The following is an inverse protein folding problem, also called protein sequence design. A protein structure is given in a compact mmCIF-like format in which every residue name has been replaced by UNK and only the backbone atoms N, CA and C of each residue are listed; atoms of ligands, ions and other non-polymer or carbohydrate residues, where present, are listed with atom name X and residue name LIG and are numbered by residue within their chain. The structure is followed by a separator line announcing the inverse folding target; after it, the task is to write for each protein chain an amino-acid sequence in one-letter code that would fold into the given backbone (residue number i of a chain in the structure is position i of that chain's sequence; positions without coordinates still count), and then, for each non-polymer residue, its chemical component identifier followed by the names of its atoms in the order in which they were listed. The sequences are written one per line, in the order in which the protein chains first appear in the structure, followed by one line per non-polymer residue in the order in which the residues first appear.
data_IF_388455816079
#
_entry.id   IF_388455816079
#
_cell.length_a   1.000
_cell.length_b   1.000
_cell.length_c   1.000
_cell.angle_alpha   90.00
_cell.angle_beta   90.00
_cell.angle_gamma   90.00
#
_symmetry.space_group_name_H-M   'P 1'
#
loop_
_entity.id
_entity.type
_entity.pdbx_description
1 polymer ?
#
# COMPACT_ATOMS: atom_id res chain seq x y z
N UNK A 1 7.60 28.13 -14.94
CA UNK A 1 7.23 27.25 -13.89
C UNK A 1 6.99 25.42 -13.77
N UNK A 2 7.72 24.54 -13.70
CA UNK A 2 7.41 23.46 -13.76
C UNK A 2 6.48 23.07 -12.66
N UNK A 3 5.12 22.68 -13.73
CA UNK A 3 4.62 21.81 -12.61
C UNK A 3 4.94 20.20 -12.00
N UNK A 4 4.80 20.01 -11.23
CA UNK A 4 5.32 18.73 -10.57
C UNK A 4 4.67 17.84 -10.99
N UNK A 5 4.65 16.62 -11.76
CA UNK A 5 4.10 15.69 -11.93
C UNK A 5 2.81 14.93 -11.18
N UNK A 6 1.50 14.33 -11.33
CA UNK A 6 0.94 13.61 -10.46
C UNK A 6 1.60 12.36 -10.27
N UNK A 7 2.11 12.00 -8.72
CA UNK A 7 3.15 11.02 -8.41
C UNK A 7 2.56 9.91 -8.96
N UNK A 8 1.44 9.83 -8.37
CA UNK A 8 0.44 8.50 -8.98
C UNK A 8 0.19 7.79 -10.00
N UNK A 9 -0.16 8.74 -10.73
CA UNK A 9 -0.35 8.90 -12.69
C UNK A 9 1.40 8.60 -12.73
N UNK A 10 2.20 9.18 -12.44
CA UNK A 10 3.66 8.30 -13.11
C UNK A 10 3.64 7.34 -12.59
N UNK A 11 3.54 7.00 -11.37
CA UNK A 11 3.88 5.60 -11.11
C UNK A 11 2.78 4.61 -11.70
N UNK A 12 1.37 4.51 -11.99
CA UNK A 12 1.05 3.97 -12.24
C UNK A 12 1.63 3.78 -13.96
N UNK A 13 1.83 5.01 -14.50
CA UNK A 13 2.45 4.84 -15.91
C UNK A 13 3.57 4.01 -16.25
N UNK A 14 4.72 4.07 -15.25
CA UNK A 14 6.03 3.45 -14.92
C UNK A 14 5.23 2.04 -15.08
N UNK A 15 4.30 1.32 -14.62
CA UNK A 15 3.68 0.12 -14.55
C UNK A 15 3.72 -0.77 -13.00
N UNK A 16 3.38 0.47 -12.09
CA UNK A 16 3.41 -0.33 -10.63
C UNK A 16 2.14 -0.28 -10.45
N UNK A 17 1.36 -1.28 -9.65
CA UNK A 17 0.13 -1.69 -9.12
C UNK A 17 -0.01 -0.45 -7.54
N UNK A 18 -0.62 0.41 -7.85
CA UNK A 18 -0.83 1.08 -6.55
C UNK A 18 -1.87 1.18 -5.45
N UNK A 19 -1.36 0.69 -4.37
CA UNK A 19 -2.25 -0.06 -2.94
C UNK A 19 -2.46 0.97 -2.10
N UNK A 20 -3.63 0.91 -1.88
CA UNK A 20 -3.43 2.06 -0.50
C UNK A 20 -3.73 1.13 0.68
N UNK A 21 -2.99 1.45 1.44
CA UNK A 21 -2.93 1.46 3.04
C UNK A 21 -4.11 1.59 3.31
N UNK A 22 -5.11 0.88 3.89
CA UNK A 22 -6.29 1.41 4.76
C UNK A 22 -7.13 0.42 5.77
N UNK A 23 -7.29 0.55 6.89
CA UNK A 23 -7.86 -0.30 7.97
C UNK A 23 -9.65 -0.40 7.63
N UNK A 24 -10.01 0.10 6.31
CA UNK A 24 -11.59 -0.55 5.94
C UNK A 24 -11.85 -1.74 6.20
N UNK A 25 -12.79 -2.31 6.97
CA UNK A 25 -13.08 -3.79 7.43
C UNK A 25 -13.89 -4.50 5.09
N UNK A 26 -13.99 -2.95 4.15
CA UNK A 26 -14.25 -3.87 2.92
C UNK A 26 -12.89 -3.93 2.00
N UNK A 27 -12.24 -3.48 2.35
CA UNK A 27 -10.66 -3.47 1.81
C UNK A 27 -10.06 -4.73 1.60
N UNK A 28 -9.52 -5.09 0.53
CA UNK A 28 -8.79 -6.44 0.25
C UNK A 28 -7.89 -6.71 1.10
N UNK A 29 -7.54 -7.68 1.83
CA UNK A 29 -6.73 -8.46 2.51
C UNK A 29 -5.20 -8.75 2.00
N UNK A 30 -4.13 -7.92 2.33
CA UNK A 30 -2.62 -7.97 2.21
C UNK A 30 -2.37 -9.36 1.69
N UNK A 31 -2.34 -10.29 2.60
CA UNK A 31 -2.55 -11.54 2.52
C UNK A 31 -3.19 -12.28 1.45
N UNK A 32 -4.36 -12.14 0.84
CA UNK A 32 -4.88 -12.54 -0.01
C UNK A 32 -4.81 -12.14 -1.44
N UNK A 33 -4.13 -11.09 -1.45
CA UNK A 33 -3.23 -10.46 -2.99
C UNK A 33 -2.14 -11.11 -3.51
N UNK A 34 -2.31 -11.14 -4.35
CA UNK A 34 -1.28 -12.03 -5.62
C UNK A 34 -0.17 -10.53 -5.45
N UNK A 35 1.44 -11.34 -5.44
CA UNK A 35 2.56 -10.33 -5.44
C UNK A 35 2.30 -10.20 -7.21
N UNK A 36 2.04 -8.43 -7.39
CA UNK A 36 2.59 -7.75 -8.58
C UNK A 36 4.31 -7.86 -9.33
N UNK A 37 4.79 -7.57 -10.05
CA UNK A 37 5.86 -7.39 -10.36
C UNK A 37 6.64 -6.29 -10.27
N UNK A 38 6.01 -5.09 -9.86
CA UNK A 38 5.68 -4.16 -9.04
C UNK A 38 4.57 -2.98 -8.55
N UNK A 39 5.09 -3.44 -7.35
CA UNK A 39 3.92 -2.52 -5.98
C UNK A 39 4.37 -1.92 -5.95
N UNK A 40 3.68 0.05 -5.45
CA UNK A 40 3.37 0.86 -5.05
C UNK A 40 2.36 1.15 -3.88
N UNK A 41 3.09 1.34 -2.24
CA UNK A 41 2.23 0.89 -0.91
C UNK A 41 2.44 2.61 -1.11
N UNK A 42 1.05 2.99 -0.58
CA UNK A 42 0.01 4.55 -0.80
C UNK A 42 -0.08 4.44 0.37
N UNK A 43 0.37 5.30 1.51
CA UNK A 43 0.15 5.97 2.66
C UNK A 43 -0.52 7.04 2.77
N UNK A 44 -1.51 7.50 3.79
CA UNK A 44 -2.01 8.59 3.73
C UNK A 44 -1.11 9.74 5.15
N UNK A 45 -1.69 10.34 5.85
CA UNK A 45 -1.31 10.97 7.06
C UNK A 45 -1.88 10.34 8.32
N UNK A 46 -1.32 10.31 9.51
CA UNK A 46 -1.55 9.62 10.79
C UNK A 46 -2.81 10.86 10.82
N UNK A 47 -4.18 10.02 11.12
CA UNK A 47 -5.07 10.97 11.44
C UNK A 47 -5.99 10.86 10.15
N UNK A 48 -5.78 11.91 9.43
CA UNK A 48 -6.84 11.92 8.39
C UNK A 48 -7.10 10.79 7.05
N UNK A 49 -5.95 10.36 7.06
CA UNK A 49 -5.66 8.77 6.42
C UNK A 49 -5.23 9.54 4.86
N UNK A 50 -5.90 8.83 3.95
CA UNK A 50 -5.69 9.04 2.65
C UNK A 50 -7.04 9.76 2.21
N UNK A 51 -6.54 11.18 1.47
CA UNK A 51 -7.75 11.75 0.61
C UNK A 51 -8.78 10.94 -0.24
N UNK A 52 -9.97 10.83 -0.58
CA UNK A 52 -10.80 10.79 -1.27
C UNK A 52 -10.28 10.81 -2.81
N UNK A 53 -9.48 11.71 -3.01
CA UNK A 53 -8.78 12.20 -4.41
C UNK A 53 -7.96 10.77 -4.73
N UNK A 54 -6.89 10.74 -3.52
CA UNK A 54 -5.94 9.91 -3.67
C UNK A 54 -6.70 8.27 -3.56
N UNK A 55 -7.61 8.18 -3.06
CA UNK A 55 -8.16 6.64 -2.80
C UNK A 55 -8.85 6.64 -4.31
N UNK A 56 -9.36 7.52 -5.11
CA UNK A 56 -9.71 7.38 -6.40
C UNK A 56 -8.95 6.96 -7.54
N UNK A 57 -7.26 7.22 -7.29
CA UNK A 57 -6.59 7.30 -8.24
C UNK A 57 -6.01 5.81 -8.18
N UNK A 58 -5.75 4.81 -7.11
CA UNK A 58 -5.21 3.86 -6.64
C UNK A 58 -6.00 2.73 -7.06
N UNK A 59 -5.15 1.42 -7.38
CA UNK A 59 -5.77 0.23 -8.14
C UNK A 59 -7.00 -0.25 -7.19
N UNK A 60 -5.90 -0.66 -5.99
CA UNK A 60 -6.28 -1.47 -4.82
C UNK A 60 -6.50 -0.92 -3.44
N UNK A 61 -7.41 -0.98 -2.34
CA UNK A 61 -7.51 -0.86 -1.48
C UNK A 61 -7.22 -2.06 -0.74
N UNK A 62 -6.25 -1.67 0.40
CA UNK A 62 -5.70 -2.50 0.82
C UNK A 62 -5.35 -2.71 2.33
N UNK A 63 -5.42 -3.31 3.39
CA UNK A 63 -5.68 -3.82 4.55
C UNK A 63 -4.79 -5.28 5.22
N UNK A 64 -4.34 -4.27 6.36
CA UNK A 64 -3.75 -5.56 7.12
C UNK A 64 -4.45 -6.02 8.58
N UNK A 65 -4.87 -7.23 7.99
CA UNK A 65 -5.94 -8.28 8.86
C UNK A 65 -5.46 -7.79 10.26
N UNK A 66 -6.51 -7.60 11.22
CA UNK A 66 -6.06 -7.52 12.47
C UNK A 66 -7.19 -7.77 13.50
N UNK A 67 -6.59 -8.25 14.34
CA UNK A 67 -7.77 -8.95 15.58
C UNK A 67 -9.04 -8.22 15.97
N UNK A 68 -10.24 -8.38 16.37
CA UNK A 68 -11.22 -7.34 16.67
C UNK A 68 -11.05 -7.13 17.89
N UNK A 69 -11.45 -5.37 17.01
CA UNK A 69 -11.33 -4.53 18.58
C UNK A 69 -9.69 -3.61 18.23
N UNK A 70 -8.85 -3.58 17.40
CA UNK A 70 -8.16 -2.72 17.10
C UNK A 70 -8.44 -1.88 15.44
N UNK A 71 -8.69 -0.61 15.86
CA UNK A 71 -9.29 0.11 14.75
C UNK A 71 -8.12 0.46 13.74
N UNK A 72 -6.95 0.68 14.04
CA UNK A 72 -6.02 0.88 13.10
C UNK A 72 -4.30 0.61 13.45
N UNK A 73 -3.14 0.36 12.69
CA UNK A 73 -2.04 0.83 12.77
C UNK A 73 -1.62 1.86 13.09
N UNK A 74 -0.17 2.09 14.04
CA UNK A 74 0.63 3.05 13.39
C UNK A 74 0.57 3.06 12.22
N UNK A 75 0.94 4.50 11.42
CA UNK A 75 1.22 4.42 9.69
C UNK A 75 2.55 3.58 9.32
N UNK A 76 3.78 3.49 10.18
CA UNK A 76 5.19 3.68 10.70
C UNK A 76 5.01 1.70 10.56
N UNK A 77 4.44 1.16 11.35
CA UNK A 77 4.26 -0.01 11.25
C UNK A 77 3.36 -0.81 10.54
N UNK A 78 2.25 0.12 9.98
CA UNK A 78 1.78 -0.67 8.71
C UNK A 78 2.48 -0.54 7.31
N UNK A 79 3.17 0.25 7.46
CA UNK A 79 3.98 0.35 6.05
C UNK A 79 5.60 -0.91 6.35
N UNK A 80 5.93 -0.98 7.56
CA UNK A 80 6.82 -1.94 7.97
C UNK A 80 6.17 -3.27 7.42
N UNK A 81 5.05 -3.76 8.12
CA UNK A 81 4.83 -4.86 7.76
C UNK A 81 4.39 -4.89 6.09
N UNK A 82 3.71 -4.10 5.35
CA UNK A 82 3.28 -4.37 3.78
C UNK A 82 5.08 -4.32 2.82
N UNK A 83 5.40 -3.65 3.39
CA UNK A 83 6.82 -3.65 3.16
C UNK A 83 7.03 -4.90 3.20
N UNK A 84 7.42 -5.22 4.43
CA UNK A 84 7.73 -6.82 4.73
C UNK A 84 7.14 -7.88 3.80
N UNK A 85 5.50 -7.91 3.78
CA UNK A 85 4.92 -8.86 3.20
C UNK A 85 5.14 -8.47 1.35
N UNK A 86 5.22 -7.82 0.44
CA UNK A 86 5.65 -7.37 -1.02
C UNK A 86 7.34 -7.20 -0.79
N UNK A 87 8.15 -7.53 -0.08
CA UNK A 87 9.13 -8.22 -0.52
C UNK A 87 10.17 -9.32 -1.15
N UNK A 88 10.56 -9.29 -1.88
CA UNK A 88 10.46 -10.45 -2.68
C UNK A 88 11.35 -11.12 -1.74
N UNK A 89 11.42 -12.54 -2.18
CA UNK A 89 12.14 -13.98 -1.41
C UNK A 89 13.62 -13.25 -1.30
N UNK A 90 14.21 -13.39 -0.17
CA UNK A 90 15.35 -12.69 0.18
C UNK A 90 16.08 -14.21 -0.41
N UNK A 91 16.85 -14.38 -1.85
CA UNK A 91 17.69 -15.38 -2.34
C UNK A 91 18.58 -15.96 -1.22
N UNK A 92 18.32 -16.71 -0.82
CA UNK A 92 19.54 -17.69 0.14
C UNK A 92 20.72 -17.96 -0.71
N UNK A 93 21.74 -17.05 -0.98
CA UNK A 93 22.46 -17.43 -1.45
C UNK A 93 23.85 -18.70 -0.40
N UNK A 94 22.67 -19.63 -0.52
CA UNK A 94 23.31 -20.54 0.80
C UNK A 94 23.85 -21.80 -0.72
N UNK A 95 24.92 -21.29 -1.30
CA UNK A 95 25.69 -22.55 -2.06
C UNK A 95 26.30 -23.60 -1.00
#
# INVERSE_FOLDING_TARGET
CRTWPDPLAAMATAGFELWALTPRPTANSLYDMGMPELVALVAGAEGPGLTPATLAKVHYDVRIPMHHGVDSLNIGHALAIAMAAVAPPVEDDLG
#
